data_IF_741863081196
#
_entry.id   IF_741863081196
#
_cell.length_a   1.000
_cell.length_b   1.000
_cell.length_c   1.000
_cell.angle_alpha   90.00
_cell.angle_beta   90.00
_cell.angle_gamma   90.00
#
_symmetry.space_group_name_H-M   'P 1'
#
loop_
_entity.id
_entity.type
_entity.pdbx_description
1 polymer ?
#
# COMPACT_ATOMS: atom_id res chain seq x y z
N UNK A 1 5.10 7.05 16.34
CA UNK A 1 5.55 8.44 16.36
C UNK A 1 5.96 9.24 17.75
N UNK A 2 5.72 8.36 18.94
CA UNK A 2 6.26 9.58 20.13
C UNK A 2 7.75 8.64 19.77
N UNK A 3 7.97 7.53 19.86
CA UNK A 3 9.32 7.10 19.85
C UNK A 3 10.26 7.12 18.86
N UNK A 4 9.70 7.72 17.60
CA UNK A 4 10.27 8.24 16.38
C UNK A 4 10.83 9.81 16.92
N UNK A 5 10.15 10.22 17.28
CA UNK A 5 10.77 11.62 18.18
C UNK A 5 11.71 11.79 18.93
N UNK A 6 11.43 10.85 19.94
CA UNK A 6 12.41 10.63 20.65
C UNK A 6 13.79 10.15 20.54
N UNK A 7 13.86 9.38 19.26
CA UNK A 7 14.95 8.97 18.58
C UNK A 7 15.47 9.93 18.05
N UNK A 8 15.25 11.29 17.29
CA UNK A 8 15.48 12.41 16.41
C UNK A 8 16.06 13.11 17.71
N UNK A 9 15.39 13.38 18.56
CA UNK A 9 15.79 14.60 19.57
C UNK A 9 17.29 13.70 20.62
N UNK A 10 17.26 12.32 20.91
CA UNK A 10 18.42 12.05 21.75
C UNK A 10 19.50 11.05 20.56
N UNK A 11 19.01 10.12 20.01
CA UNK A 11 19.91 9.62 19.13
C UNK A 11 20.46 10.25 18.34
N UNK A 12 19.96 11.04 16.94
CA UNK A 12 19.51 11.23 15.69
C UNK A 12 20.88 12.33 16.19
N UNK A 13 20.83 13.18 17.24
CA UNK A 13 22.00 14.28 17.43
C UNK A 13 22.66 13.87 17.72
N UNK A 14 23.35 12.83 19.12
CA UNK A 14 24.40 12.11 18.83
C UNK A 14 25.19 11.64 17.81
N UNK A 15 24.76 10.86 17.02
CA UNK A 15 24.83 9.95 15.60
C UNK A 15 25.44 11.36 14.72
N UNK A 16 24.70 12.87 15.02
CA UNK A 16 25.16 13.22 13.58
C UNK A 16 26.44 13.60 14.40
N UNK A 17 26.79 14.12 15.57
CA UNK A 17 28.29 14.61 15.91
C UNK A 17 29.20 13.58 15.81
N UNK A 18 28.60 12.46 15.96
CA UNK A 18 29.86 10.89 16.14
C UNK A 18 30.20 10.57 14.92
N UNK A 19 29.53 10.56 13.95
CA UNK A 19 29.29 9.76 12.26
C UNK A 19 29.75 10.81 11.39
N UNK A 20 29.40 12.33 11.40
CA UNK A 20 29.17 13.11 9.77
C UNK A 20 30.59 13.22 10.28
N UNK A 21 31.65 13.30 8.70
CA UNK A 21 32.18 13.49 8.57
C UNK A 21 32.63 15.46 8.86
N UNK A 22 33.40 16.39 8.75
CA UNK A 22 33.25 17.80 8.56
C UNK A 22 33.40 17.76 7.56
N UNK A 23 32.71 18.68 6.96
CA UNK A 23 32.19 19.23 5.74
C UNK A 23 32.65 20.63 5.52
N UNK A 24 33.66 20.93 4.55
CA UNK A 24 34.41 22.57 4.45
C UNK A 24 32.97 23.15 3.46
N UNK A 25 33.15 24.67 3.51
CA UNK A 25 32.18 25.40 2.45
C UNK A 25 32.88 25.44 1.03
N UNK A 26 33.68 24.84 0.43
CA UNK A 26 34.61 24.31 -0.58
C UNK A 26 34.14 23.09 -1.26
N UNK A 27 33.26 22.62 -0.17
CA UNK A 27 33.31 21.11 -0.48
C UNK A 27 32.05 20.47 -0.93
N UNK A 28 31.47 21.72 -1.26
CA UNK A 28 29.97 21.71 -1.85
C UNK A 28 29.81 21.99 -3.71
N UNK A 29 31.01 23.11 -4.07
CA UNK A 29 30.99 23.07 -5.35
C UNK A 29 31.75 22.22 -6.49
N UNK A 30 33.12 21.68 -5.94
CA UNK A 30 34.10 20.63 -6.56
C UNK A 30 34.24 19.17 -6.07
N UNK A 31 32.81 18.43 -6.33
CA UNK A 31 32.28 17.02 -7.02
C UNK A 31 32.66 16.66 -8.48
N UNK A 32 33.21 16.57 -9.41
CA UNK A 32 33.36 16.12 -10.20
C UNK A 32 32.44 14.37 -10.88
N UNK A 33 32.12 14.32 -11.88
CA UNK A 33 31.16 13.26 -11.81
C UNK A 33 30.20 13.41 -11.60
N UNK A 34 29.07 11.84 -11.55
CA UNK A 34 27.77 11.93 -11.26
C UNK A 34 27.34 12.83 -10.13
N UNK A 35 27.72 12.93 -9.23
CA UNK A 35 27.68 13.85 -7.87
C UNK A 35 27.48 15.08 -7.99
N UNK A 36 28.24 15.85 -8.86
CA UNK A 36 28.24 17.15 -9.33
C UNK A 36 27.27 17.32 -10.22
N UNK A 37 27.23 16.80 -11.17
CA UNK A 37 26.06 16.94 -12.40
C UNK A 37 24.70 17.17 -11.21
N UNK A 38 24.57 15.86 -10.46
CA UNK A 38 23.00 16.05 -9.58
C UNK A 38 23.15 17.40 -8.68
N UNK A 39 24.48 17.40 -8.24
CA UNK A 39 23.98 18.88 -7.15
C UNK A 39 23.84 20.02 -7.69
N UNK A 40 24.74 20.07 -9.03
CA UNK A 40 24.58 21.33 -10.18
C UNK A 40 23.11 20.94 -10.20
N UNK A 41 21.80 20.17 -10.86
CA UNK A 41 20.90 20.16 -11.38
C UNK A 41 20.08 20.04 -10.51
N UNK A 42 19.94 19.90 -8.89
CA UNK A 42 19.45 20.08 -7.71
C UNK A 42 19.31 21.31 -7.16
N UNK A 43 20.40 22.08 -7.61
CA UNK A 43 20.37 23.27 -7.35
C UNK A 43 19.43 24.20 -8.11
N UNK A 44 19.54 24.10 -9.16
CA UNK A 44 18.85 24.68 -10.64
C UNK A 44 16.82 24.23 -10.31
N UNK A 45 17.32 23.28 -10.00
CA UNK A 45 15.34 22.93 -9.55
C UNK A 45 15.15 23.57 -8.02
N UNK A 46 15.74 23.47 -7.30
CA UNK A 46 15.62 25.23 -6.16
C UNK A 46 15.27 26.18 -6.72
N UNK A 47 16.51 26.87 -7.69
CA UNK A 47 15.96 28.20 -7.77
C UNK A 47 14.89 28.07 -9.26
N UNK A 48 14.47 26.83 -9.38
CA UNK A 48 13.07 26.93 -10.35
C UNK A 48 11.82 26.80 -9.60
N UNK A 49 11.66 26.49 -8.26
CA UNK A 49 11.32 25.63 -7.74
C UNK A 49 10.53 27.19 -6.66
N UNK A 50 11.55 27.84 -6.15
CA UNK A 50 11.54 28.87 -5.67
C UNK A 50 10.73 30.09 -6.64
N UNK A 51 11.45 30.51 -7.83
CA UNK A 51 10.44 31.21 -8.64
C UNK A 51 9.52 31.06 -9.29
N UNK A 52 8.82 29.46 -9.22
CA UNK A 52 7.58 29.47 -9.08
C UNK A 52 7.07 29.86 -8.16
N UNK A 53 6.87 29.56 -7.07
CA UNK A 53 6.22 29.63 -5.69
C UNK A 53 6.23 31.15 -5.37
N UNK A 54 6.98 32.15 -6.55
CA UNK A 54 7.13 33.66 -6.29
C UNK A 54 6.22 33.59 -7.55
N UNK A 55 5.84 33.25 -8.23
CA UNK A 55 4.99 33.16 -9.15
C UNK A 55 3.93 33.27 -8.56
N UNK A 56 3.40 31.92 -8.18
CA UNK A 56 2.17 31.16 -7.38
C UNK A 56 1.53 32.48 -6.61
N UNK A 57 2.52 32.91 -5.64
CA UNK A 57 1.79 34.27 -4.48
C UNK A 57 1.94 35.16 -5.34
N UNK A 58 2.22 35.67 -6.66
CA UNK A 58 1.57 36.79 -7.33
C UNK A 58 0.21 36.35 -8.01
N UNK A 59 0.00 35.35 -7.57
CA UNK A 59 -1.56 35.05 -8.76
C UNK A 59 -2.21 34.25 -7.62
N UNK A 60 -2.51 34.09 -6.41
CA UNK A 60 -3.01 33.85 -5.32
C UNK A 60 -4.80 32.91 -5.75
N UNK A 61 -4.80 33.52 -6.81
CA UNK A 61 -6.67 33.48 -7.02
C UNK A 61 -6.74 32.43 -7.75
N UNK A 62 -5.94 32.31 -8.46
CA UNK A 62 -6.12 30.97 -9.55
C UNK A 62 -5.71 29.96 -9.11
N UNK A 63 -5.01 29.77 -7.61
CA UNK A 63 -4.40 28.71 -6.69
C UNK A 63 -5.22 28.54 -6.05
N UNK A 64 -6.09 29.26 -5.81
CA UNK A 64 -7.49 28.91 -4.64
C UNK A 64 -8.60 28.55 -5.85
N UNK A 65 -8.63 28.65 -6.49
CA UNK A 65 -9.25 28.05 -7.59
C UNK A 65 -9.22 26.66 -7.64
N UNK A 66 -7.77 26.31 -8.35
CA UNK A 66 -7.06 25.24 -8.50
C UNK A 66 -7.51 24.27 -7.48
N UNK A 67 -7.07 25.01 -5.82
CA UNK A 67 -7.26 24.35 -4.50
C UNK A 67 -8.86 23.58 -4.34
N UNK A 68 -9.90 24.72 -4.93
CA UNK A 68 -11.30 24.07 -4.87
C UNK A 68 -11.27 23.12 -5.55
N UNK A 69 -11.09 23.15 -6.37
CA UNK A 69 -11.21 22.14 -7.86
C UNK A 69 -10.75 20.24 -7.04
N UNK A 70 -9.89 20.21 -6.29
CA UNK A 70 -8.76 19.18 -6.15
C UNK A 70 -9.92 19.25 -4.94
N UNK A 71 -10.33 20.11 -4.04
CA UNK A 71 -11.21 19.66 -3.04
C UNK A 71 -12.77 18.78 -3.52
N UNK A 72 -12.94 19.63 -4.55
CA UNK A 72 -14.01 18.86 -5.00
C UNK A 72 -14.30 17.71 -5.45
N UNK A 73 -13.11 17.28 -6.04
CA UNK A 73 -12.88 15.69 -6.97
C UNK A 73 -12.42 15.20 -5.40
N UNK A 74 -11.39 15.73 -4.63
CA UNK A 74 -11.77 14.43 -3.26
C UNK A 74 -13.04 14.40 -3.07
N UNK A 75 -14.02 14.93 -2.68
CA UNK A 75 -14.88 15.16 -2.05
C UNK A 75 -15.94 13.61 -3.05
N UNK A 76 -15.49 13.94 -3.94
CA UNK A 76 -16.69 13.11 -5.36
C UNK A 76 -15.94 11.62 -5.33
N UNK A 77 -14.95 11.78 -5.18
CA UNK A 77 -14.01 10.30 -5.28
C UNK A 77 -14.28 9.71 -3.81
N UNK A 78 -14.03 10.59 -2.78
CA UNK A 78 -14.37 9.58 -1.44
C UNK A 78 -16.18 9.71 -0.91
N UNK A 79 -16.66 10.10 -1.77
CA UNK A 79 -17.90 9.76 -1.83
C UNK A 79 -18.55 8.21 -2.77
N UNK A 80 -17.67 8.34 -3.78
CA UNK A 80 -17.47 6.91 -4.90
C UNK A 80 -16.60 5.87 -4.64
N UNK A 81 -15.95 5.72 -3.48
CA UNK A 81 -14.64 4.94 -3.32
C UNK A 81 -15.79 3.58 -1.96
N UNK A 82 -15.95 2.49 -3.28
CA UNK A 82 -16.41 1.80 -1.59
C UNK A 82 -15.90 1.58 -0.59
N UNK A 83 -16.45 1.23 0.70
CA UNK A 83 -15.64 0.57 1.48
C UNK A 83 -15.51 -0.71 2.40
N UNK A 84 -14.81 -0.90 2.43
CA UNK A 84 -14.63 -2.80 3.00
C UNK A 84 -13.92 -2.45 4.44
N UNK A 85 -13.80 -3.64 5.59
CA UNK A 85 -13.09 -3.51 6.42
C UNK A 85 -11.75 -4.34 5.85
N UNK A 86 -11.59 -5.08 5.61
CA UNK A 86 -9.82 -5.86 5.77
C UNK A 86 -10.53 -6.60 4.29
N UNK A 87 -9.51 -6.53 3.32
CA UNK A 87 -9.07 -7.50 2.32
C UNK A 87 -8.92 -9.08 2.54
N UNK A 88 -9.77 -9.59 1.62
CA UNK A 88 -9.62 -10.91 1.55
C UNK A 88 -8.01 -11.30 0.79
N UNK A 89 -7.34 -12.23 1.63
CA UNK A 89 -6.33 -12.77 1.32
C UNK A 89 -5.96 -14.20 1.16
N UNK A 90 -5.40 -14.34 0.42
CA UNK A 90 -5.52 -15.90 0.06
C UNK A 90 -4.44 -16.78 1.47
N UNK A 91 -5.35 -17.48 2.29
CA UNK A 91 -4.61 -18.25 3.62
C UNK A 91 -4.49 -19.51 3.25
N UNK A 92 -4.25 -20.16 1.79
CA UNK A 92 -4.23 -21.58 1.44
C UNK A 92 -5.14 -22.38 2.08
N UNK A 93 -6.46 -21.96 2.13
CA UNK A 93 -7.32 -22.81 3.03
C UNK A 93 -8.93 -21.87 2.35
N UNK A 94 -9.89 -22.42 1.96
CA UNK A 94 -11.14 -22.25 1.77
C UNK A 94 -12.27 -23.15 2.45
N UNK A 95 -13.46 -23.07 2.45
CA UNK A 95 -14.47 -23.78 2.60
C UNK A 95 -15.63 -23.88 1.41
N UNK A 96 -16.19 -24.74 1.66
CA UNK A 96 -17.10 -25.02 0.54
C UNK A 96 -18.47 -25.96 1.11
N UNK A 97 -19.84 -24.82 1.22
CA UNK A 97 -20.77 -25.25 1.97
C UNK A 97 -21.97 -25.89 1.25
N UNK A 98 -22.34 -27.13 1.46
CA UNK A 98 -23.11 -28.37 0.30
C UNK A 98 -23.96 -28.27 1.04
N UNK A 99 -25.25 -28.00 0.58
CA UNK A 99 -26.72 -28.41 1.25
C UNK A 99 -27.93 -28.81 0.08
N UNK A 100 -28.33 -29.65 1.15
CA UNK A 100 -29.40 -30.61 0.47
C UNK A 100 -30.56 -29.77 0.71
N UNK A 101 -31.95 -29.97 0.30
CA UNK A 101 -33.10 -30.05 -0.26
C UNK A 101 -33.66 -31.05 1.37
N UNK A 102 -34.75 -30.06 2.27
CA UNK A 102 -35.22 -30.30 3.93
C UNK A 102 -35.85 -32.32 3.35
N UNK A 103 -35.51 -33.09 4.56
CA UNK A 103 -35.50 -33.99 4.15
C UNK A 103 -34.55 -35.04 3.32
N UNK A 104 -33.94 -34.34 2.65
CA UNK A 104 -32.41 -35.65 2.32
C UNK A 104 -31.83 -36.49 3.15
N UNK A 105 -31.58 -37.67 3.36
CA UNK A 105 -30.82 -37.96 4.00
C UNK A 105 -29.45 -38.18 3.62
N UNK A 106 -28.47 -38.84 4.62
CA UNK A 106 -27.03 -38.20 4.79
C UNK A 106 -26.52 -39.36 4.08
N UNK A 107 -26.88 -40.41 3.10
CA UNK A 107 -26.66 -40.99 2.19
C UNK A 107 -27.01 -40.18 0.77
N UNK A 108 -27.38 -39.29 0.73
CA UNK A 108 -28.03 -38.20 -0.42
C UNK A 108 -26.95 -37.32 -0.52
N UNK A 109 -26.37 -36.59 1.01
CA UNK A 109 -24.90 -35.64 1.12
C UNK A 109 -24.18 -36.59 0.89
N UNK A 110 -23.81 -37.23 1.27
CA UNK A 110 -22.12 -38.34 1.48
C UNK A 110 -22.05 -37.93 0.00
N UNK A 111 -23.07 -38.50 -0.98
CA UNK A 111 -22.99 -38.89 -2.60
C UNK A 111 -22.43 -37.50 -2.87
N UNK A 112 -22.75 -36.64 -2.74
CA UNK A 112 -22.63 -35.18 -3.24
C UNK A 112 -21.27 -34.53 -2.73
N UNK A 113 -20.92 -34.88 -1.82
CA UNK A 113 -19.50 -34.73 -0.73
C UNK A 113 -18.34 -35.51 -1.43
N UNK A 114 -18.86 -36.47 -1.72
CA UNK A 114 -17.80 -37.49 -2.77
C UNK A 114 -17.84 -36.33 -4.16
N UNK A 115 -19.03 -36.11 -4.95
CA UNK A 115 -18.92 -35.88 -6.26
C UNK A 115 -17.75 -34.29 -6.11
N UNK A 116 -17.64 -33.17 -4.88
CA UNK A 116 -17.22 -32.33 -4.62
C UNK A 116 -15.49 -32.42 -4.38
N UNK A 117 -15.99 -33.47 -3.86
CA UNK A 117 -14.34 -33.81 -3.15
C UNK A 117 -13.40 -34.57 -4.66
N UNK A 118 -14.20 -35.54 -5.41
CA UNK A 118 -13.66 -36.15 -6.53
C UNK A 118 -13.09 -34.51 -7.54
N UNK A 119 -13.65 -33.78 -7.77
CA UNK A 119 -14.05 -32.39 -8.20
C UNK A 119 -12.81 -31.86 -7.88
N UNK A 120 -11.79 -31.53 -6.44
CA UNK A 120 -10.71 -30.53 -6.06
C UNK A 120 -10.11 -31.32 -6.20
N UNK A 121 -10.11 -33.22 -6.29
CA UNK A 121 -8.58 -33.59 -6.05
C UNK A 121 -8.24 -34.17 -7.25
N UNK A 122 -9.35 -33.93 -8.92
CA UNK A 122 -9.01 -34.58 -10.27
C UNK A 122 -8.69 -33.40 -11.22
N UNK A 123 -9.85 -32.17 -11.08
CA UNK A 123 -10.05 -31.31 -11.75
C UNK A 123 -9.12 -29.83 -11.23
N UNK A 124 -8.88 -29.91 -9.74
CA UNK A 124 -8.46 -28.68 -9.35
C UNK A 124 -6.78 -29.34 -8.43
N UNK A 125 -6.23 -30.67 -8.72
CA UNK A 125 -5.21 -30.92 -8.29
C UNK A 125 -3.80 -30.09 -8.25
N UNK A 126 -3.57 -29.49 -9.53
CA UNK A 126 -2.68 -28.08 -9.28
C UNK A 126 -2.77 -27.14 -8.37
N UNK A 127 -3.63 -27.08 -7.61
CA UNK A 127 -4.08 -25.91 -6.53
C UNK A 127 -4.55 -26.40 -5.51
N UNK A 128 -5.09 -27.52 -5.65
CA UNK A 128 -5.82 -28.59 -4.30
C UNK A 128 -4.52 -29.60 -3.32
N UNK A 129 -4.27 -29.67 -2.27
CA UNK A 129 -3.07 -30.31 -1.92
C UNK A 129 -3.98 -31.46 -1.17
N UNK A 130 -5.36 -31.20 -0.37
CA UNK A 130 -5.55 -31.75 0.66
C UNK A 130 -7.64 -32.02 0.51
N UNK A 131 -8.22 -32.18 0.72
CA UNK A 131 -9.81 -32.00 0.53
C UNK A 131 -10.74 -32.76 2.36
N UNK A 132 -10.76 -31.91 2.90
CA UNK A 132 -11.52 -32.44 4.33
C UNK A 132 -12.87 -32.33 4.64
N UNK A 133 -13.83 -33.48 4.43
CA UNK A 133 -15.41 -33.50 4.58
C UNK A 133 -16.06 -33.69 5.89
N UNK A 134 -16.68 -32.94 6.14
CA UNK A 134 -17.69 -33.60 7.31
C UNK A 134 -19.18 -33.77 6.75
N UNK A 135 -19.72 -34.77 7.19
CA UNK A 135 -21.01 -35.12 6.63
C UNK A 135 -22.09 -35.05 7.88
N UNK A 136 -22.90 -34.36 8.19
CA UNK A 136 -23.75 -34.17 8.87
C UNK A 136 -23.82 -32.65 9.79
N UNK A 137 -22.76 -32.50 9.50
CA UNK A 137 -22.50 -30.93 10.63
C UNK A 137 -23.50 -29.66 10.24
N UNK A 138 -24.14 -29.04 10.89
CA UNK A 138 -25.04 -27.73 10.59
C UNK A 138 -24.74 -26.43 10.96
#
# INVERSE_FOLDING_TARGET
MALSVLVALILTPALCATLLKPVSAEHHENKGGFFGWFNTTFDHSVNHYTNSVGKILGSTGRYLLIYALIVAGMVVLFLRLPSSFLPEEDQGVFLTMIQLPAGATQERTQKVLDQVTDYYLKNEKANVESVFTVNGFS
#
